data_IF_101818885551
#
_entry.id   IF_101818885551
#
_cell.length_a   1.000
_cell.length_b   1.000
_cell.length_c   1.000
_cell.angle_alpha   90.00
_cell.angle_beta   90.00
_cell.angle_gamma   90.00
#
_symmetry.space_group_name_H-M   'P 1'
#
loop_
_entity.id
_entity.type
_entity.pdbx_description
1 polymer ?
#
# COMPACT_ATOMS: atom_id res chain seq x y z
N UNK A 1 -0.46 4.88 -8.87
CA UNK A 1 -0.44 6.47 -8.89
C UNK A 1 0.56 5.83 -7.81
N UNK A 2 -0.04 5.73 -6.75
CA UNK A 2 0.96 5.48 -5.13
C UNK A 2 2.21 4.86 -5.17
N UNK A 3 1.93 3.51 -5.92
CA UNK A 3 2.91 2.48 -6.27
C UNK A 3 4.16 2.95 -7.30
N UNK A 4 3.89 3.71 -7.89
CA UNK A 4 4.95 4.68 -9.26
C UNK A 4 5.64 5.85 -8.78
N UNK A 5 4.64 6.90 -8.33
CA UNK A 5 5.08 8.17 -8.01
C UNK A 5 4.81 8.67 -6.34
N UNK A 6 4.51 7.58 -5.69
CA UNK A 6 4.30 7.82 -4.30
C UNK A 6 2.57 8.50 -3.62
N UNK A 7 2.69 8.82 -2.82
CA UNK A 7 1.41 9.55 -1.62
C UNK A 7 1.42 11.05 -2.94
N UNK A 8 0.44 11.11 -3.69
CA UNK A 8 0.43 12.58 -4.25
C UNK A 8 -1.00 12.98 -3.97
N UNK A 9 -0.77 14.40 -3.55
CA UNK A 9 -2.53 14.93 -3.39
C UNK A 9 -2.94 15.53 -4.13
N UNK A 10 -3.32 14.66 -5.35
CA UNK A 10 -3.69 14.87 -6.63
C UNK A 10 -5.51 14.66 -6.21
N UNK A 11 -5.76 15.39 -6.36
CA UNK A 11 -7.20 15.45 -5.97
C UNK A 11 -8.35 13.87 -7.08
N UNK A 12 -9.00 13.01 -6.02
CA UNK A 12 -9.91 12.36 -6.97
C UNK A 12 -10.76 12.91 -7.75
N UNK A 13 -10.60 14.00 -8.35
CA UNK A 13 -11.30 14.88 -9.37
C UNK A 13 -11.28 14.45 -10.58
N UNK A 14 -12.53 14.08 -11.26
CA UNK A 14 -12.92 13.35 -12.77
C UNK A 14 -11.33 13.66 -13.79
N UNK A 15 -10.92 14.25 -13.60
CA UNK A 15 -9.53 14.58 -14.68
C UNK A 15 -8.67 13.86 -14.85
N UNK A 16 -8.55 12.93 -13.33
CA UNK A 16 -7.34 12.12 -13.08
C UNK A 16 -7.69 10.60 -13.27
N UNK A 17 -9.25 10.11 -13.81
CA UNK A 17 -9.42 8.82 -13.62
C UNK A 17 -8.70 7.91 -14.81
N UNK A 18 -8.54 8.86 -15.97
CA UNK A 18 -8.10 8.01 -17.26
C UNK A 18 -6.46 7.93 -17.18
N UNK A 19 -5.68 8.43 -16.24
CA UNK A 19 -4.62 7.78 -16.20
C UNK A 19 -4.01 7.16 -15.61
N UNK A 20 -5.00 7.08 -14.18
CA UNK A 20 -5.35 5.67 -13.43
C UNK A 20 -5.25 4.88 -14.40
N UNK A 21 -6.95 4.35 -15.27
CA UNK A 21 -7.22 3.82 -16.06
C UNK A 21 -6.18 2.83 -16.96
N UNK A 22 -5.33 4.21 -17.46
CA UNK A 22 -4.02 3.89 -18.48
C UNK A 22 -2.87 3.23 -17.52
N UNK A 23 -2.34 3.89 -16.68
CA UNK A 23 -1.86 3.10 -15.86
C UNK A 23 -1.95 1.51 -15.32
N UNK A 24 -3.06 1.58 -15.00
CA UNK A 24 -3.87 0.02 -14.55
C UNK A 24 -3.61 -1.10 -15.72
N UNK A 25 -3.98 -0.73 -17.23
CA UNK A 25 -3.89 -1.06 -18.20
C UNK A 25 -2.34 -1.67 -18.42
N UNK A 26 -1.32 -0.64 -18.44
CA UNK A 26 -0.38 -0.92 -18.49
C UNK A 26 0.66 -1.50 -17.73
N UNK A 27 0.30 -1.85 -16.48
CA UNK A 27 0.56 -2.38 -14.98
C UNK A 27 -0.02 -3.94 -15.50
N UNK A 28 -1.03 -4.01 -16.12
CA UNK A 28 -1.99 -5.33 -16.62
C UNK A 28 -0.97 -6.19 -17.45
N UNK A 29 -0.95 -5.01 -18.31
CA UNK A 29 0.26 -5.31 -19.65
C UNK A 29 1.30 -6.23 -19.27
N UNK A 30 2.30 -5.64 -18.29
CA UNK A 30 3.40 -5.85 -18.09
C UNK A 30 3.66 -7.34 -16.97
N UNK A 31 2.24 -7.79 -16.51
CA UNK A 31 2.01 -8.88 -16.03
C UNK A 31 1.99 -10.42 -17.16
N UNK A 32 0.66 -9.98 -17.92
CA UNK A 32 0.52 -10.62 -18.59
C UNK A 32 1.98 -10.90 -19.84
N UNK A 33 2.80 -10.12 -20.01
CA UNK A 33 4.21 -10.18 -20.55
C UNK A 33 5.10 -11.01 -19.80
N UNK A 34 4.89 -11.09 -18.27
CA UNK A 34 5.87 -11.89 -17.65
C UNK A 34 5.42 -13.15 -17.62
N UNK A 35 4.05 -13.71 -17.66
CA UNK A 35 3.69 -14.76 -17.79
C UNK A 35 3.67 -15.32 -18.80
N UNK A 36 3.82 -14.60 -19.84
CA UNK A 36 3.70 -15.41 -21.12
C UNK A 36 5.26 -15.61 -21.40
N UNK A 37 6.53 -14.74 -21.03
CA UNK A 37 7.66 -14.61 -21.44
C UNK A 37 8.92 -15.24 -20.46
N UNK A 38 8.61 -15.36 -19.21
CA UNK A 38 9.46 -15.28 -17.93
C UNK A 38 9.74 -16.71 -17.10
N UNK A 39 10.91 -16.66 -16.67
CA UNK A 39 11.37 -18.11 -16.17
C UNK A 39 9.82 -18.25 -15.14
N UNK A 40 10.11 -19.77 -14.71
CA UNK A 40 8.72 -20.40 -13.63
C UNK A 40 8.62 -19.77 -12.81
N UNK A 41 9.06 -19.68 -11.89
CA UNK A 41 9.58 -18.95 -10.81
C UNK A 41 8.80 -17.56 -11.08
N UNK A 42 9.12 -16.76 -11.61
CA UNK A 42 8.69 -15.61 -11.96
C UNK A 42 6.58 -15.65 -12.16
N UNK A 43 6.80 -16.29 -13.27
CA UNK A 43 5.32 -17.45 -13.13
C UNK A 43 4.77 -17.20 -12.43
N UNK A 44 4.88 -18.15 -11.56
CA UNK A 44 4.17 -18.70 -10.34
C UNK A 44 4.11 -17.85 -9.32
N UNK A 45 4.96 -16.71 -9.44
CA UNK A 45 4.93 -15.93 -8.38
C UNK A 45 3.40 -14.90 -8.74
N UNK A 46 3.95 -14.21 -9.92
CA UNK A 46 2.64 -13.12 -10.59
C UNK A 46 1.64 -13.72 -10.25
N UNK A 47 1.47 -14.92 -11.05
CA UNK A 47 -0.30 -15.87 -11.10
C UNK A 47 -0.55 -15.90 -9.53
N UNK A 48 0.28 -16.03 -8.40
CA UNK A 48 -0.06 -16.81 -6.82
C UNK A 48 -0.55 -15.18 -6.21
N UNK A 49 0.09 -13.55 -7.18
CA UNK A 49 -0.19 -12.38 -5.86
C UNK A 49 -1.23 -12.46 -6.72
N UNK A 50 -1.53 -12.57 -7.84
CA UNK A 50 -2.67 -12.10 -8.63
C UNK A 50 -4.05 -12.73 -7.77
N UNK A 51 -3.61 -14.41 -7.61
CA UNK A 51 -4.75 -14.75 -6.75
C UNK A 51 -5.00 -14.20 -5.50
N UNK A 52 -3.86 -14.36 -5.01
CA UNK A 52 -4.24 -12.90 -3.74
C UNK A 52 -4.97 -12.17 -3.90
N UNK A 53 -4.83 -10.97 -4.88
CA UNK A 53 -5.51 -10.11 -4.84
C UNK A 53 -7.23 -9.81 -4.64
N UNK A 54 -7.16 -11.29 -5.94
CA UNK A 54 -8.76 -11.55 -6.25
C UNK A 54 -9.30 -11.30 -4.96
N UNK A 55 -8.77 -12.88 -4.11
CA UNK A 55 -9.06 -13.43 -3.08
C UNK A 55 -9.55 -12.27 -1.88
N UNK A 56 -8.65 -11.27 -2.00
CA UNK A 56 -8.25 -10.08 -0.80
C UNK A 56 -9.35 -9.14 -1.36
N UNK A 57 -9.90 -8.21 -2.92
CA UNK A 57 -10.43 -7.80 -3.39
C UNK A 57 -12.05 -8.22 -2.90
N UNK A 58 -12.27 -9.87 -3.19
CA UNK A 58 -13.51 -10.95 -3.52
C UNK A 58 -14.03 -10.47 -2.14
N UNK A 59 -13.45 -10.34 -1.01
CA UNK A 59 -14.02 -10.31 0.64
C UNK A 59 -12.55 -9.53 1.58
N UNK A 60 -12.76 -8.20 1.27
CA UNK A 60 -11.85 -7.62 2.40
C UNK A 60 -12.19 -7.05 3.67
N UNK A 61 -11.30 -7.48 4.60
CA UNK A 61 -11.26 -7.22 5.86
C UNK A 61 -11.13 -5.77 5.94
N UNK A 62 -12.37 -4.91 5.63
CA UNK A 62 -12.03 -3.61 5.85
C UNK A 62 -13.62 -3.21 6.49
N UNK A 63 -13.33 -2.24 7.08
CA UNK A 63 -15.22 -1.85 8.00
C UNK A 63 -16.18 -1.19 6.65
N UNK A 64 -17.21 -1.26 6.64
CA UNK A 64 -18.03 -0.95 5.41
C UNK A 64 -17.99 0.32 5.84
N UNK A 65 -18.39 1.68 4.63
CA UNK A 65 -18.38 0.62 2.92
C UNK A 65 -16.88 0.15 2.71
N UNK A 66 -16.89 -1.27 2.29
CA UNK A 66 -16.01 -1.95 2.36
C UNK A 66 -15.15 -1.47 1.20
N UNK A 67 -15.44 -1.10 -0.19
CA UNK A 67 -14.89 -0.36 -1.31
C UNK A 67 -14.39 1.09 -1.03
N UNK A 68 -14.89 1.96 -0.26
CA UNK A 68 -14.50 3.33 -0.37
C UNK A 68 -13.56 2.88 1.09
N UNK A 69 -13.57 1.80 2.33
CA UNK A 69 -12.52 1.44 2.97
C UNK A 69 -11.19 1.56 2.27
N UNK A 70 -10.93 0.78 1.26
CA UNK A 70 -10.07 0.39 0.46
C UNK A 70 -9.15 1.65 0.14
N UNK A 71 -9.93 2.62 -0.38
CA UNK A 71 -9.21 3.83 -0.58
C UNK A 71 -8.67 4.49 0.64
N UNK A 72 -8.76 4.06 1.59
CA UNK A 72 -7.89 4.73 2.82
C UNK A 72 -6.27 3.52 2.83
N UNK A 73 -5.57 4.78 3.54
CA UNK A 73 -4.16 3.94 3.93
C UNK A 73 -3.81 2.49 4.54
N UNK A 74 -5.30 2.44 4.74
CA UNK A 74 -5.51 0.56 5.40
C UNK A 74 -5.68 -0.12 4.14
N UNK A 75 -5.70 0.49 3.29
CA UNK A 75 -6.23 -0.45 1.59
C UNK A 75 -5.06 -0.69 0.98
N UNK A 76 -3.58 -0.07 1.36
CA UNK A 76 -2.52 -0.60 0.82
C UNK A 76 -1.84 -1.83 1.06
N UNK A 77 -2.58 -2.61 1.93
CA UNK A 77 -2.10 -3.45 2.34
C UNK A 77 -2.17 -4.64 1.42
N UNK A 78 -3.60 -4.58 0.50
CA UNK A 78 -3.94 -5.48 -0.03
C UNK A 78 -3.00 -5.48 -1.27
N UNK A 79 -2.30 -4.47 -1.79
CA UNK A 79 -1.66 -4.18 -3.10
C UNK A 79 0.00 -4.81 -2.46
N UNK A 80 0.52 -5.13 -1.65
CA UNK A 80 1.58 -5.64 -1.18
C UNK A 80 2.50 -6.47 -1.90
N UNK A 81 1.53 -7.61 -2.46
CA UNK A 81 2.14 -8.77 -3.02
C UNK A 81 2.03 -8.67 -4.83
N UNK A 82 1.07 -7.92 -5.00
CA UNK A 82 0.86 -7.19 -6.36
C UNK A 82 2.37 -6.59 -6.62
N UNK A 83 2.59 -5.00 -5.52
CA UNK A 83 3.56 -4.64 -5.92
C UNK A 83 4.84 -5.59 -5.77
N UNK A 84 5.72 -6.40 -5.09
CA UNK A 84 6.17 -6.95 -5.49
C UNK A 84 6.27 -8.11 -6.61
N UNK A 85 5.37 -8.33 -6.88
CA UNK A 85 5.25 -9.18 -8.29
C UNK A 85 6.06 -8.09 -9.78
N UNK A 86 4.97 -6.78 -9.29
CA UNK A 86 5.50 -5.75 -10.24
C UNK A 86 6.93 -5.08 -10.77
N UNK A 87 7.66 -4.88 -9.23
CA UNK A 87 9.16 -4.75 -9.18
C UNK A 87 9.91 -6.20 -9.45
N UNK A 88 9.35 -7.10 -9.38
CA UNK A 88 10.03 -8.63 -9.54
C UNK A 88 10.33 -8.66 -11.41
N UNK A 89 8.81 -8.22 -11.73
CA UNK A 89 8.67 -8.38 -13.03
C UNK A 89 9.75 -7.37 -13.86
N UNK A 90 9.51 -6.35 -13.10
CA UNK A 90 10.53 -4.70 -13.80
C UNK A 90 12.06 -5.38 -13.96
N UNK A 91 12.22 -5.88 -12.69
CA UNK A 91 13.59 -6.22 -12.59
C UNK A 91 14.11 -7.32 -14.16
N UNK A 92 13.47 -8.00 -14.16
CA UNK A 92 13.79 -9.42 -15.25
C UNK A 92 13.78 -8.67 -16.45
N UNK A 93 12.45 -7.96 -16.62
CA UNK A 93 12.33 -7.16 -17.60
C UNK A 93 13.24 -6.21 -18.13
N UNK A 94 14.51 -5.73 -17.10
CA UNK A 94 15.63 -4.55 -17.68
C UNK A 94 16.73 -5.63 -17.47
N UNK A 95 16.95 -7.05 -17.89
CA UNK A 95 17.91 -7.79 -17.88
C UNK A 95 18.16 -8.07 -19.39
N UNK A 96 19.03 -8.31 -19.68
CA UNK A 96 20.01 -8.51 -21.36
C UNK A 96 19.09 -9.41 -22.39
N UNK A 97 18.68 -10.35 -21.65
CA UNK A 97 17.73 -10.98 -22.57
C UNK A 97 16.68 -10.50 -23.12
N UNK A 98 15.98 -9.51 -22.61
CA UNK A 98 14.53 -8.78 -23.30
C UNK A 98 14.89 -7.64 -24.27
N UNK A 99 14.02 -6.79 -25.34
CA UNK A 99 14.54 -6.09 -25.97
C UNK A 99 14.76 -4.81 -25.39
N UNK A 100 15.65 -4.13 -25.95
CA UNK A 100 16.47 -2.75 -25.66
C UNK A 100 14.77 -2.21 -24.74
N UNK A 101 14.42 -1.78 -25.95
CA UNK A 101 12.86 -0.75 -25.54
C UNK A 101 12.36 -1.43 -24.53
N UNK A 102 11.78 -2.70 -24.56
CA UNK A 102 11.16 -2.94 -23.05
C UNK A 102 12.37 -2.49 -21.81
N UNK A 103 13.53 -2.63 -21.55
CA UNK A 103 14.31 -2.92 -21.09
C UNK A 103 14.61 -1.18 -20.95
N UNK A 104 14.96 -0.23 -21.54
CA UNK A 104 14.72 0.92 -21.05
C UNK A 104 13.15 1.39 -20.82
N UNK A 105 12.19 1.34 -20.83
CA UNK A 105 10.89 1.28 -20.08
C UNK A 105 10.59 1.01 -18.57
N UNK A 106 11.58 -0.55 -18.66
CA UNK A 106 11.59 -1.22 -16.89
C UNK A 106 12.56 -0.10 -16.17
N UNK A 107 13.81 -0.02 -16.80
CA UNK A 107 14.89 0.78 -16.03
C UNK A 107 14.17 2.11 -15.76
N UNK A 108 13.21 3.25 -16.99
CA UNK A 108 12.63 4.09 -16.24
C UNK A 108 11.56 4.24 -15.04
N UNK A 109 10.52 2.84 -15.21
CA UNK A 109 9.33 2.45 -14.49
C UNK A 109 10.66 2.53 -12.83
N UNK A 110 11.42 1.79 -12.67
CA UNK A 110 12.41 1.57 -11.23
C UNK A 110 12.68 2.68 -10.82
N UNK A 111 13.42 3.89 -11.90
CA UNK A 111 14.20 4.87 -11.18
C UNK A 111 12.64 5.91 -10.79
N UNK A 112 11.70 6.13 -11.46
CA UNK A 112 10.59 6.83 -11.08
C UNK A 112 10.12 6.14 -10.02
N UNK A 113 10.04 4.85 -9.85
CA UNK A 113 9.53 4.10 -8.39
C UNK A 113 10.07 4.73 -7.17
N UNK A 114 11.88 5.06 -7.35
CA UNK A 114 13.02 5.16 -6.31
C UNK A 114 12.68 6.36 -6.11
N UNK A 115 12.49 7.35 -6.73
CA UNK A 115 11.95 8.63 -6.17
C UNK A 115 10.48 9.02 -5.42
N UNK A 116 10.05 8.03 -6.41
CA UNK A 116 8.37 7.85 -5.25
C UNK A 116 8.65 7.24 -3.58
N UNK A 117 9.36 6.42 -3.70
CA UNK A 117 9.81 5.32 -2.27
C UNK A 117 10.47 6.49 -1.44
N UNK A 118 11.36 7.52 -1.77
CA UNK A 118 11.89 8.14 -1.06
C UNK A 118 11.55 9.52 -0.51
N UNK A 119 10.60 9.87 -1.53
CA UNK A 119 9.61 11.04 -1.10
C UNK A 119 8.49 10.51 -0.26
N UNK A 120 8.23 9.53 -0.26
CA UNK A 120 7.06 8.59 0.72
C UNK A 120 7.56 8.44 1.86
N UNK A 121 8.76 8.05 2.29
CA UNK A 121 9.36 7.81 3.56
C UNK A 121 9.43 9.10 4.58
N UNK A 122 8.82 10.00 4.16
CA UNK A 122 8.64 11.39 5.60
C UNK A 122 7.22 10.64 6.43
N UNK A 123 7.27 9.95 7.39
CA UNK A 123 6.48 10.13 8.35
C UNK A 123 6.05 11.27 9.26
N UNK A 124 4.77 12.00 9.25
CA UNK A 124 4.73 13.51 10.20
C UNK A 124 4.88 12.72 11.51
N UNK A 125 5.46 14.04 12.41
CA UNK A 125 4.97 13.77 13.82
C UNK A 125 4.18 13.17 14.52
N UNK A 126 3.82 12.08 14.95
CA UNK A 126 2.68 11.86 15.96
C UNK A 126 2.34 13.15 16.81
N UNK A 127 1.17 14.04 16.72
CA UNK A 127 1.09 14.84 18.40
C UNK A 127 1.31 14.45 19.47
N UNK A 128 2.00 14.57 20.54
CA UNK A 128 2.01 14.17 21.25
C UNK A 128 1.00 14.37 22.10
N UNK A 129 0.14 13.35 22.82
CA UNK A 129 -1.13 12.98 23.10
C UNK A 129 -0.95 12.58 24.99
N UNK A 130 0.39 13.24 25.35
CA UNK A 130 0.75 13.10 26.99
C UNK A 130 0.77 11.86 27.69
N UNK A 131 1.08 10.71 26.90
CA UNK A 131 0.60 9.11 27.35
C UNK A 131 1.23 8.93 28.75
N UNK A 132 1.95 9.55 29.36
CA UNK A 132 3.35 8.88 30.25
C UNK A 132 2.10 9.48 31.48
N UNK A 133 1.45 10.58 31.21
CA UNK A 133 0.11 11.41 32.37
C UNK A 133 -0.67 10.47 32.73
N UNK A 134 -1.63 10.06 31.39
CA UNK A 134 -2.71 8.94 31.19
C UNK A 134 -2.13 7.69 31.95
N UNK A 135 -0.85 7.27 31.55
CA UNK A 135 -0.30 6.25 32.34
C UNK A 135 0.28 6.07 33.53
N UNK A 136 0.05 7.18 34.64
CA UNK A 136 0.43 7.34 35.84
C UNK A 136 -1.34 7.73 36.58
N UNK A 137 -1.86 8.53 35.36
CA UNK A 137 -3.83 8.71 35.90
C UNK A 137 -3.69 7.01 36.37
N UNK A 138 -3.99 6.02 35.21
CA UNK A 138 -4.45 4.53 35.42
C UNK A 138 -3.49 3.75 36.72
N UNK A 139 -2.76 4.34 36.46
CA UNK A 139 -1.80 3.40 37.77
C UNK A 139 -2.27 3.66 39.02
N UNK A 140 -2.73 5.20 39.15
CA UNK A 140 -3.21 5.44 40.60
C UNK A 140 -5.10 5.63 40.61
N UNK A 141 -5.81 5.33 39.74
CA UNK A 141 -6.77 4.37 39.96
C UNK A 141 -7.28 3.00 40.49
N UNK A 142 -8.53 3.49 41.11
CA UNK A 142 -8.85 2.25 42.11
C UNK A 142 -9.51 1.10 41.30
N UNK A 143 -9.20 -0.23 41.85
CA UNK A 143 -9.62 -1.40 40.69
C UNK A 143 -11.12 -1.30 40.33
N UNK A 144 -11.39 -1.38 39.25
CA UNK A 144 -12.67 -1.74 38.85
C UNK A 144 -13.12 -0.59 37.96
N UNK A 145 -12.23 0.80 38.24
CA UNK A 145 -12.56 1.81 37.25
C UNK A 145 -12.02 1.96 35.89
N UNK A 146 -12.67 2.68 35.49
CA UNK A 146 -11.96 2.75 33.66
C UNK A 146 -11.55 4.10 33.41
N UNK A 147 -11.00 4.54 32.43
CA UNK A 147 -9.98 5.35 32.04
C UNK A 147 -9.77 5.66 30.61
N UNK A 148 -10.28 6.61 29.46
CA UNK A 148 -10.00 6.74 28.38
C UNK A 148 -9.14 7.69 27.91
N UNK A 149 -7.98 6.68 27.39
CA UNK A 149 -7.09 7.49 26.58
C UNK A 149 -7.02 7.65 25.17
N UNK A 150 -6.83 9.04 24.76
CA UNK A 150 -7.04 9.29 23.51
C UNK A 150 -5.92 9.02 22.50
N UNK A 151 -6.19 8.61 21.35
CA UNK A 151 -5.05 7.74 19.72
C UNK A 151 -4.55 8.36 19.45
N UNK A 152 -3.79 8.54 18.60
CA UNK A 152 -3.82 9.18 17.25
C UNK A 152 -4.28 8.07 16.14
N UNK A 153 -4.84 8.89 15.25
CA UNK A 153 -5.14 10.16 14.60
C UNK A 153 -5.89 10.29 15.26
N UNK A 154 -6.92 11.78 15.47
CA UNK A 154 -7.56 12.40 16.23
C UNK A 154 -8.61 11.84 16.22
N UNK A 155 -9.46 11.41 17.10
CA UNK A 155 -10.84 11.22 17.11
C UNK A 155 -11.14 9.66 17.34
N UNK A 156 -9.55 9.15 17.55
CA UNK A 156 -9.31 7.62 18.19
C UNK A 156 -9.15 7.72 19.82
N UNK A 157 -9.80 6.62 20.62
CA UNK A 157 -9.21 6.49 21.82
C UNK A 157 -9.39 4.95 22.38
N UNK A 158 -8.82 4.67 23.80
CA UNK A 158 -9.13 3.53 24.15
C UNK A 158 -9.38 3.55 25.67
N UNK A 159 -10.48 2.45 25.83
CA UNK A 159 -11.15 2.98 27.16
C UNK A 159 -10.18 1.35 27.57
N UNK A 160 -9.72 1.38 29.06
CA UNK A 160 -9.04 0.48 29.79
C UNK A 160 -9.70 0.46 31.23
N UNK A 161 -9.85 -0.81 32.02
CA UNK A 161 -10.53 -0.99 32.99
C UNK A 161 -9.98 -1.68 33.67
N UNK A 162 -9.76 -1.21 35.09
CA UNK A 162 -8.50 -1.55 35.87
C UNK A 162 -9.25 -2.90 36.38
N UNK A 163 -8.59 -4.28 36.67
CA UNK A 163 -8.59 -5.65 37.51
C UNK A 163 -8.02 -5.35 38.60
#
# INVERSE_FOLDING_TARGET
MAALAGKNNLPYRHSYALYAVLIAIAGVAVFVYAVWKANWELKLFVVFASVVLVAALLNPMAAPPKWLALLSAWGVRYWFLPMLAFISTLLWMAGDRNPRIFRGIALAALLVMSVGVVRDWHYPVFTDLHFAAYAQEFSELPKGSSLTIPLNPPGWSMMLNKK
#
